data_IF_160076826169
#
_entry.id   IF_160076826169
#
_cell.length_a   1.000
_cell.length_b   1.000
_cell.length_c   1.000
_cell.angle_alpha   90.00
_cell.angle_beta   90.00
_cell.angle_gamma   90.00
#
_symmetry.space_group_name_H-M   'P 1'
#
loop_
_entity.id
_entity.type
_entity.pdbx_description
1 polymer ?
#
# COMPACT_ATOMS: atom_id res chain seq x y z
N UNK A 1 15.14 -11.87 -1.05
CA UNK A 1 14.99 -12.15 0.49
C UNK A 1 14.59 -11.07 1.46
N UNK A 2 15.94 -10.29 1.17
CA UNK A 2 15.54 -9.34 2.33
C UNK A 2 14.62 -8.77 2.27
N UNK A 3 13.76 -7.93 1.13
CA UNK A 3 12.59 -7.24 0.75
C UNK A 3 11.66 -7.97 1.20
N UNK A 4 11.52 -9.32 0.56
CA UNK A 4 10.23 -10.32 1.03
C UNK A 4 10.21 -10.47 2.61
N UNK A 5 11.44 -10.58 3.33
CA UNK A 5 11.46 -10.36 4.40
C UNK A 5 10.96 -9.26 5.42
N UNK A 6 11.18 -8.69 4.63
CA UNK A 6 10.67 -6.51 5.33
C UNK A 6 9.16 -6.92 5.71
N UNK A 7 8.42 -7.54 3.76
CA UNK A 7 7.03 -7.16 3.94
C UNK A 7 6.35 -8.27 4.35
N UNK A 8 6.71 -9.25 5.20
CA UNK A 8 6.03 -10.54 5.71
C UNK A 8 5.77 -10.13 7.75
N UNK A 9 7.02 -9.53 7.87
CA UNK A 9 7.21 -8.69 9.17
C UNK A 9 7.06 -7.30 9.32
N UNK A 10 6.12 -6.93 8.83
CA UNK A 10 5.28 -5.41 8.79
C UNK A 10 4.09 -5.86 8.36
N UNK A 11 3.23 -5.26 9.35
CA UNK A 11 1.66 -4.84 8.96
C UNK A 11 1.49 -3.68 7.53
N UNK A 12 2.13 -2.95 7.91
CA UNK A 12 2.26 -1.60 6.63
C UNK A 12 3.00 -1.13 6.23
N UNK A 13 3.10 -0.99 4.94
CA UNK A 13 4.07 -0.26 3.91
C UNK A 13 3.88 1.37 4.28
N UNK A 14 5.06 1.75 4.34
CA UNK A 14 4.88 3.79 4.50
C UNK A 14 5.46 3.79 3.48
N UNK A 15 4.86 5.02 2.83
CA UNK A 15 5.76 5.71 1.61
C UNK A 15 5.44 7.24 1.91
N UNK A 16 6.35 7.65 2.48
CA UNK A 16 6.40 8.98 3.16
C UNK A 16 6.88 10.07 1.94
N UNK A 17 6.62 9.53 0.80
CA UNK A 17 7.76 10.48 -0.61
C UNK A 17 6.66 11.69 -0.89
N UNK A 18 7.37 12.65 -0.95
CA UNK A 18 6.72 14.04 -1.23
C UNK A 18 6.69 14.61 -2.72
N UNK A 19 7.58 13.66 -3.65
CA UNK A 19 7.17 13.71 -5.09
C UNK A 19 7.43 12.42 -5.39
N UNK A 20 6.88 11.89 -6.00
CA UNK A 20 7.19 10.63 -6.90
C UNK A 20 5.90 10.38 -8.51
N UNK A 21 6.49 9.57 -9.12
CA UNK A 21 5.37 9.72 -10.38
C UNK A 21 5.12 8.57 -9.97
N UNK A 22 5.54 7.71 -9.74
CA UNK A 22 4.97 5.95 -9.25
C UNK A 22 5.91 5.15 -8.18
N UNK A 23 5.21 4.56 -7.67
CA UNK A 23 5.97 3.61 -6.69
C UNK A 23 5.52 2.25 -6.87
N UNK A 24 7.08 1.20 -7.21
CA UNK A 24 6.86 -0.07 -7.35
C UNK A 24 6.95 -0.78 -5.99
N UNK A 25 7.18 0.19 -4.67
CA UNK A 25 6.78 -0.80 -3.67
C UNK A 25 5.42 -0.50 -3.26
N UNK A 26 4.46 -0.11 -3.47
CA UNK A 26 3.30 0.01 -3.58
C UNK A 26 2.88 -1.44 -3.85
N UNK A 27 3.71 -1.93 -5.26
CA UNK A 27 2.72 -2.58 -6.12
C UNK A 27 3.18 -4.14 -5.42
N UNK A 28 4.49 -4.33 -4.85
CA UNK A 28 5.41 -4.94 -3.85
C UNK A 28 4.72 -5.36 -2.95
N UNK A 29 4.38 -4.22 -2.21
CA UNK A 29 3.25 -4.04 -0.48
C UNK A 29 1.77 -5.22 -0.65
N UNK A 30 0.99 -4.66 -2.18
CA UNK A 30 -0.17 -5.67 -2.68
C UNK A 30 -0.20 -6.97 -2.74
N UNK A 31 1.06 -7.61 -3.36
CA UNK A 31 1.54 -8.42 -3.14
C UNK A 31 1.46 -9.58 -2.42
N UNK A 32 2.01 -8.60 -1.24
CA UNK A 32 1.83 -9.40 0.25
C UNK A 32 0.68 -9.16 0.83
N UNK A 33 -0.12 -8.79 0.75
CA UNK A 33 -1.16 -8.59 1.36
C UNK A 33 -1.14 -7.21 2.44
N UNK A 34 -0.31 -6.31 1.96
CA UNK A 34 0.16 -5.35 3.09
C UNK A 34 -0.73 -3.59 2.43
N UNK A 35 -1.39 -3.70 3.43
CA UNK A 35 -2.02 -2.03 3.82
C UNK A 35 -0.70 -0.78 3.36
N UNK A 36 -1.16 0.05 2.59
CA UNK A 36 -0.06 1.52 2.19
C UNK A 36 -0.68 2.42 2.31
N UNK A 37 0.26 3.33 3.32
CA UNK A 37 -0.22 4.84 3.89
C UNK A 37 1.10 5.69 3.04
N UNK A 38 0.65 6.67 2.42
CA UNK A 38 0.84 7.30 1.33
C UNK A 38 0.74 8.73 1.42
N UNK A 39 1.65 9.75 0.84
CA UNK A 39 1.29 10.71 0.14
C UNK A 39 0.87 10.81 -0.77
N UNK A 40 -0.68 11.65 -1.44
CA UNK A 40 -0.79 11.85 -2.53
C UNK A 40 0.07 12.64 -3.77
N UNK A 41 0.35 12.48 -4.16
CA UNK A 41 1.43 12.92 -4.60
C UNK A 41 2.11 12.23 -5.99
N UNK A 42 2.20 12.94 -7.30
CA UNK A 42 2.23 12.32 -8.57
C UNK A 42 0.96 11.20 -9.11
N UNK A 43 1.31 10.17 -9.19
CA UNK A 43 0.63 8.72 -9.69
C UNK A 43 0.03 7.86 -8.58
N UNK A 44 0.66 8.35 -7.25
CA UNK A 44 0.40 7.82 -6.40
C UNK A 44 -1.28 7.48 -6.09
N UNK A 45 -2.29 9.03 -5.90
CA UNK A 45 -3.42 8.60 -5.73
C UNK A 45 -4.31 7.68 -6.59
N UNK A 46 -3.63 6.99 -7.89
CA UNK A 46 -3.98 6.08 -8.73
C UNK A 46 -3.61 4.60 -8.11
N UNK A 47 -2.48 4.53 -7.82
CA UNK A 47 -2.24 3.30 -6.83
C UNK A 47 -2.62 2.65 -5.88
N UNK A 48 -3.79 3.93 -4.60
CA UNK A 48 -4.31 3.63 -4.01
C UNK A 48 -5.91 3.78 -3.60
N UNK A 49 -6.42 2.52 -3.05
CA UNK A 49 -7.65 2.89 -2.93
C UNK A 49 -7.93 3.24 -1.52
N UNK A 50 -8.23 4.84 -1.68
CA UNK A 50 -8.14 5.27 0.01
C UNK A 50 -9.31 4.64 0.74
N UNK A 51 -8.87 4.26 2.10
CA UNK A 51 -9.99 3.71 2.64
C UNK A 51 -9.72 2.21 2.74
N UNK A 52 -9.89 1.71 1.77
CA UNK A 52 -9.27 0.16 1.44
C UNK A 52 -8.52 -0.53 1.35
N UNK A 53 -7.52 -0.09 0.56
CA UNK A 53 -6.22 -0.68 0.29
C UNK A 53 -4.87 -0.06 0.98
N UNK A 54 -5.86 1.67 1.68
CA UNK A 54 -4.32 1.41 2.39
C UNK A 54 -4.95 3.33 2.78
N UNK A 55 -4.15 4.26 3.07
CA UNK A 55 -4.64 5.32 3.28
C UNK A 55 -3.90 6.69 2.15
N UNK A 56 -4.24 7.58 2.06
CA UNK A 56 -3.66 8.86 0.99
C UNK A 56 -3.96 10.24 2.07
N UNK A 57 -2.60 10.76 2.02
CA UNK A 57 -2.66 11.87 2.83
C UNK A 57 -2.61 13.31 2.01
N UNK A 58 -3.15 14.32 2.13
CA UNK A 58 -2.40 15.16 1.47
C UNK A 58 -1.00 15.67 1.66
N UNK A 59 -0.60 15.58 0.12
CA UNK A 59 0.91 15.85 -0.32
C UNK A 59 1.38 17.16 0.91
N UNK A 60 2.35 17.14 1.82
CA UNK A 60 2.84 17.98 2.10
C UNK A 60 2.22 18.03 4.18
N UNK A 61 1.15 17.37 3.98
CA UNK A 61 0.56 17.62 5.27
C UNK A 61 1.06 16.43 6.40
N UNK A 62 2.14 16.24 7.19
CA UNK A 62 3.10 15.79 8.23
C UNK A 62 1.97 15.72 9.20
N UNK A 63 1.14 16.45 9.75
CA UNK A 63 0.26 16.01 10.33
C UNK A 63 -0.47 15.14 10.50
N UNK A 64 -1.16 15.03 9.23
CA UNK A 64 -1.89 14.57 8.75
C UNK A 64 -1.67 12.88 8.54
N UNK A 65 -0.22 13.00 7.85
CA UNK A 65 0.00 11.44 7.68
C UNK A 65 0.41 11.01 9.50
N UNK A 66 0.98 11.65 10.23
CA UNK A 66 1.20 11.22 11.62
C UNK A 66 -0.25 10.88 12.23
N UNK A 67 -1.15 11.37 12.16
CA UNK A 67 -2.56 11.13 12.67
C UNK A 67 -3.10 9.62 12.00
N UNK A 68 -2.83 9.83 10.60
CA UNK A 68 -3.15 8.73 10.23
C UNK A 68 -2.57 7.00 10.15
N UNK A 69 -1.59 7.37 10.58
CA UNK A 69 -0.25 6.36 10.96
C UNK A 69 -0.92 5.67 12.58
N UNK A 70 -1.33 6.84 13.16
CA UNK A 70 -2.26 6.56 14.50
C UNK A 70 -3.41 5.51 14.21
N UNK A 71 -3.94 6.34 13.60
CA UNK A 71 -5.19 5.91 13.19
C UNK A 71 -5.10 4.40 12.69
N UNK A 72 -4.21 3.86 12.01
CA UNK A 72 -3.77 2.68 11.46
C UNK A 72 -3.47 1.87 12.54
N UNK A 73 -2.75 2.20 13.25
CA UNK A 73 -2.16 1.43 14.35
C UNK A 73 -3.33 0.64 15.57
N UNK A 74 -4.68 1.50 15.21
CA UNK A 74 -6.07 1.48 16.21
C UNK A 74 -6.85 0.64 15.56
N UNK A 75 -6.94 0.07 14.16
CA UNK A 75 -7.59 -0.86 13.80
C UNK A 75 -7.44 -2.11 14.69
N UNK A 76 -8.68 -2.86 14.94
CA UNK A 76 -8.82 -4.27 15.20
C UNK A 76 -8.56 -5.21 14.35
N UNK A 77 -7.91 -5.86 14.72
CA UNK A 77 -7.54 -6.95 13.80
C UNK A 77 -8.61 -7.96 12.88
N UNK A 78 -9.85 -7.58 12.34
CA UNK A 78 -11.04 -7.98 11.99
C UNK A 78 -10.66 -6.59 11.02
N UNK A 79 -10.67 -5.68 11.33
CA UNK A 79 -11.00 -4.25 10.59
C UNK A 79 -9.16 -4.79 9.54
N UNK A 80 -8.16 -4.62 10.22
CA UNK A 80 -6.93 -5.05 9.35
C UNK A 80 -7.02 -6.06 8.49
N UNK A 81 -7.45 -6.91 8.80
CA UNK A 81 -7.79 -8.31 7.51
C UNK A 81 -8.48 -8.36 6.62
N UNK A 82 -9.53 -7.27 7.20
CA UNK A 82 -10.36 -7.02 5.55
C UNK A 82 -9.22 -5.76 4.89
N UNK A 83 -8.60 -5.22 5.49
CA UNK A 83 -7.95 -4.10 4.52
C UNK A 83 -6.76 -4.63 3.49
N UNK A 84 -6.09 -5.59 4.82
CA UNK A 84 -5.21 -6.57 4.07
C UNK A 84 -5.56 -7.87 2.88
N UNK A 85 -6.68 -7.80 3.09
CA UNK A 85 -7.24 -8.48 1.61
C UNK A 85 -7.93 -7.70 0.83
N UNK A 86 -8.58 -6.31 0.80
CA UNK A 86 -8.60 -5.58 -0.03
C UNK A 86 -7.15 -4.95 -0.62
N UNK A 87 -6.71 -5.29 -0.20
CA UNK A 87 -5.05 -4.76 -0.67
C UNK A 87 -4.34 -5.74 -1.74
N UNK A 88 -4.66 -6.70 -1.10
CA UNK A 88 -3.94 -7.86 -2.48
C UNK A 88 -5.31 -7.82 -3.33
N UNK A 89 -6.31 -7.50 -3.53
CA UNK A 89 -7.27 -7.66 -4.40
C UNK A 89 -7.53 -6.56 -5.57
N UNK A 90 -7.47 -5.70 -4.67
CA UNK A 90 -7.10 -4.26 -5.45
C UNK A 90 -5.87 -3.96 -6.59
N UNK A 91 -4.61 -4.60 -5.85
CA UNK A 91 -3.17 -5.10 -6.48
C UNK A 91 -3.65 -5.91 -7.82
N UNK A 92 -4.38 -7.17 -7.25
CA UNK A 92 -4.16 -8.12 -8.11
C UNK A 92 -5.03 -7.77 -9.34
N UNK A 93 -6.44 -6.88 -9.16
CA UNK A 93 -7.12 -6.67 -10.07
C UNK A 93 -6.71 -5.53 -10.91
N UNK A 94 -5.55 -4.59 -10.42
CA UNK A 94 -5.09 -2.90 -10.95
C UNK A 94 -4.27 -3.10 -11.96
N UNK A 95 -3.34 -4.41 -11.70
CA UNK A 95 -2.02 -4.96 -12.20
C UNK A 95 -2.19 -6.42 -12.97
N UNK A 96 -3.29 -7.08 -13.34
CA UNK A 96 -3.52 -8.16 -13.61
C UNK A 96 -3.73 -7.96 -15.45
N UNK A 97 -2.74 -7.54 -15.69
CA UNK A 97 -3.20 -7.75 -17.46
C UNK A 97 -1.58 -7.80 -18.04
N UNK A 98 -1.79 -8.59 -19.01
CA UNK A 98 -0.53 -8.66 -19.53
C UNK A 98 0.98 -9.06 -18.63
N UNK A 99 1.93 -8.22 -19.13
CA UNK A 99 3.08 -8.32 -18.06
C UNK A 99 3.25 -7.61 -17.08
N UNK A 100 2.14 -6.87 -16.81
CA UNK A 100 2.15 -6.49 -15.24
C UNK A 100 1.37 -7.66 -14.36
N UNK A 101 0.44 -8.90 -14.90
CA UNK A 101 0.27 -9.96 -14.10
C UNK A 101 1.65 -10.87 -13.74
N UNK A 102 2.38 -10.99 -15.07
CA UNK A 102 3.18 -11.73 -14.71
C UNK A 102 4.50 -11.06 -13.76
N UNK A 103 4.44 -10.07 -13.92
CA UNK A 103 5.38 -9.24 -12.80
C UNK A 103 4.88 -9.52 -11.46
N UNK A 104 3.24 -9.40 -11.37
CA UNK A 104 2.84 -9.09 -9.85
C UNK A 104 3.11 -10.92 -9.66
N UNK A 105 2.91 -12.00 -10.37
CA UNK A 105 2.62 -13.20 -10.25
C UNK A 105 4.44 -13.54 -9.73
N UNK A 106 5.29 -13.37 -10.54
CA UNK A 106 6.79 -13.77 -10.43
C UNK A 106 7.16 -13.75 -8.94
N UNK A 107 6.89 -12.69 -8.44
CA UNK A 107 7.47 -12.21 -7.36
C UNK A 107 7.18 -13.41 -5.98
N UNK A 108 5.95 -14.48 -6.22
CA UNK A 108 5.56 -15.06 -5.18
C UNK A 108 6.45 -16.26 -6.50
#
# INVERSE_FOLDING_TARGET
AEMREAFVNCDWVIVPYNSASQSGIIIDAYKYSRPVIAFAVGAIPEQVDDGKSGYLVEAGDNEKFADKLKEAMKLSAEEYDTMSSDAYQYGSKKYATGDAMNRFMKLF
#
